data_IF_970375758936
#
_entry.id   IF_970375758936
#
_cell.length_a   1.000
_cell.length_b   1.000
_cell.length_c   1.000
_cell.angle_alpha   90.00
_cell.angle_beta   90.00
_cell.angle_gamma   90.00
#
_symmetry.space_group_name_H-M   'P 1'
#
loop_
_entity.id
_entity.type
_entity.pdbx_description
1 polymer ?
#
# COMPACT_ATOMS: atom_id res chain seq x y z
N UNK A 1 -10.54 27.17 -14.92
CA UNK A 1 -11.66 26.83 -15.60
C UNK A 1 -11.91 25.13 -14.57
N UNK A 2 -12.94 24.45 -14.14
CA UNK A 2 -12.71 23.39 -13.37
C UNK A 2 -12.31 22.21 -14.54
N UNK A 3 -11.67 21.37 -14.38
CA UNK A 3 -10.96 20.04 -15.21
C UNK A 3 -12.65 19.17 -15.35
N UNK A 4 -12.59 19.23 -17.19
CA UNK A 4 -13.98 18.63 -17.14
C UNK A 4 -13.44 16.75 -17.30
N UNK A 5 -14.92 16.33 -16.70
CA UNK A 5 -14.78 15.01 -16.49
C UNK A 5 -15.01 14.74 -17.65
N UNK A 6 -14.05 13.68 -18.90
CA UNK A 6 -14.40 13.63 -20.19
C UNK A 6 -15.15 11.96 -20.84
N UNK A 7 -14.52 11.39 -19.93
CA UNK A 7 -14.61 9.87 -20.15
C UNK A 7 -15.57 9.59 -19.40
N UNK A 8 -16.20 9.80 -18.29
CA UNK A 8 -17.42 9.14 -17.50
C UNK A 8 -18.41 10.40 -17.16
N UNK A 9 -19.59 10.13 -16.86
CA UNK A 9 -20.60 10.55 -16.41
C UNK A 9 -20.25 11.53 -15.22
N UNK A 10 -20.26 12.56 -14.75
CA UNK A 10 -19.82 13.43 -13.67
C UNK A 10 -20.02 12.89 -12.27
N UNK A 11 -21.32 12.30 -12.08
CA UNK A 11 -22.41 11.94 -10.69
C UNK A 11 -21.53 10.93 -10.78
N UNK A 12 -21.72 9.93 -11.58
CA UNK A 12 -21.28 8.40 -11.25
C UNK A 12 -19.54 8.42 -11.48
N UNK A 13 -19.07 9.55 -12.00
CA UNK A 13 -17.57 9.74 -11.48
C UNK A 13 -16.99 10.11 -9.79
N UNK A 14 -18.05 11.04 -9.57
CA UNK A 14 -17.62 11.66 -8.10
C UNK A 14 -18.13 10.29 -6.81
N UNK A 15 -19.23 9.82 -7.44
CA UNK A 15 -20.14 8.44 -6.62
C UNK A 15 -19.07 7.30 -6.71
N UNK A 16 -18.10 7.01 -7.77
CA UNK A 16 -17.22 5.74 -8.12
C UNK A 16 -16.07 5.94 -7.39
N UNK A 17 -15.62 7.56 -7.49
CA UNK A 17 -14.59 7.71 -6.83
C UNK A 17 -14.40 7.78 -5.25
N UNK A 18 -15.42 8.28 -5.23
CA UNK A 18 -15.57 8.66 -3.26
C UNK A 18 -15.50 7.10 -2.57
N UNK A 19 -16.37 5.98 -3.65
CA UNK A 19 -16.38 4.81 -2.97
C UNK A 19 -15.04 3.98 -2.88
N UNK A 20 -14.25 4.39 -4.19
CA UNK A 20 -12.91 3.72 -4.04
C UNK A 20 -11.94 4.73 -2.76
N UNK A 21 -12.20 5.77 -2.79
CA UNK A 21 -11.80 6.57 -1.44
C UNK A 21 -12.28 5.98 -0.01
N UNK A 22 -13.67 5.93 0.04
CA UNK A 22 -14.24 5.14 1.37
C UNK A 22 -13.32 3.25 1.69
N UNK A 23 -13.27 3.04 0.62
CA UNK A 23 -12.41 1.49 0.66
C UNK A 23 -11.11 1.71 1.36
N UNK A 24 -10.24 2.76 0.94
CA UNK A 24 -9.17 2.94 2.22
C UNK A 24 -9.20 3.54 3.12
N UNK A 25 -10.46 3.91 3.84
CA UNK A 25 -10.68 4.31 4.86
C UNK A 25 -11.45 3.12 5.93
N UNK A 26 -12.11 2.15 5.08
CA UNK A 26 -12.72 0.58 5.77
C UNK A 26 -11.35 0.04 6.02
N UNK A 27 -10.30 -0.27 5.27
CA UNK A 27 -8.96 -0.87 5.36
C UNK A 27 -8.14 -0.14 6.47
N UNK A 28 -7.91 1.43 6.80
CA UNK A 28 -7.86 1.94 8.12
C UNK A 28 -8.31 1.28 9.21
N UNK A 29 -9.41 1.86 9.22
CA UNK A 29 -10.15 0.77 10.36
C UNK A 29 -10.29 -0.51 11.21
N UNK A 30 -9.87 -1.19 9.81
CA UNK A 30 -9.77 -3.03 9.63
C UNK A 30 -8.35 -2.57 10.96
N UNK A 31 -7.35 -2.16 10.13
CA UNK A 31 -5.98 -2.11 10.55
C UNK A 31 -5.55 -1.74 11.99
N UNK A 32 -6.37 -0.27 12.09
CA UNK A 32 -6.36 0.12 13.54
C UNK A 32 -7.04 -0.28 14.52
N UNK A 33 -7.69 -1.40 14.22
CA UNK A 33 -8.52 -2.16 15.09
C UNK A 33 -7.87 -3.55 15.65
N UNK A 34 -7.22 -3.89 14.70
CA UNK A 34 -6.86 -5.26 14.99
C UNK A 34 -4.96 -5.25 15.14
N UNK A 35 -4.46 -3.81 14.76
CA UNK A 35 -2.90 -3.57 15.22
C UNK A 35 -2.76 -3.75 16.38
N UNK A 36 -1.12 -4.50 16.43
CA UNK A 36 -0.20 -4.85 18.18
C UNK A 36 0.25 -3.58 18.86
N UNK A 37 0.69 -2.94 18.63
CA UNK A 37 1.52 -2.04 18.55
C UNK A 37 0.85 -0.64 18.72
N UNK A 38 1.17 0.06 19.95
CA UNK A 38 1.24 1.67 19.85
C UNK A 38 1.29 2.44 18.66
N UNK A 39 1.89 2.48 17.66
CA UNK A 39 2.93 3.03 16.72
C UNK A 39 1.30 2.88 15.81
N UNK A 40 0.65 1.79 15.95
CA UNK A 40 -0.36 0.90 14.71
C UNK A 40 -1.53 2.01 15.15
N UNK A 41 -1.87 1.34 16.72
CA UNK A 41 -3.83 1.68 17.45
C UNK A 41 -3.54 3.16 17.98
N UNK A 42 -2.59 3.79 18.21
CA UNK A 42 -2.55 5.08 19.12
C UNK A 42 -1.77 6.45 17.93
N UNK A 43 -0.91 6.01 17.54
CA UNK A 43 -0.08 7.25 16.86
C UNK A 43 -0.55 7.18 15.38
N UNK A 44 -0.77 6.00 15.30
CA UNK A 44 -1.46 6.01 13.41
C UNK A 44 -0.37 5.98 12.70
N UNK A 45 0.86 4.93 12.93
CA UNK A 45 1.99 5.30 11.88
C UNK A 45 1.61 4.10 11.43
N UNK A 46 0.61 4.15 10.24
CA UNK A 46 0.51 3.09 9.23
C UNK A 46 -0.07 3.69 7.94
N UNK A 47 -0.10 3.24 6.57
CA UNK A 47 -1.17 3.40 5.71
C UNK A 47 -1.69 2.69 5.01
N UNK A 48 -2.55 3.06 4.38
CA UNK A 48 -3.86 2.13 3.57
C UNK A 48 -3.89 2.96 2.10
N UNK A 49 -3.75 2.20 1.11
CA UNK A 49 -3.70 2.24 -0.12
C UNK A 49 -3.97 1.12 -1.42
N UNK A 50 -4.78 2.06 -2.45
CA UNK A 50 -5.12 0.84 -4.13
C UNK A 50 -4.59 1.38 -5.02
N UNK A 51 -4.11 0.32 -5.73
CA UNK A 51 -3.28 0.88 -6.98
C UNK A 51 -4.05 -0.29 -8.30
N UNK A 52 -3.69 0.65 -9.03
CA UNK A 52 -3.85 0.03 -10.67
C UNK A 52 -3.41 -1.34 -11.12
N UNK A 53 -3.57 -1.79 -11.68
CA UNK A 53 -2.42 -3.18 -12.18
C UNK A 53 -1.41 -3.07 -12.60
N UNK A 54 -1.14 -1.69 -13.34
CA UNK A 54 0.66 -1.31 -13.47
C UNK A 54 1.18 -0.78 -11.87
N UNK A 55 1.01 -1.03 -10.81
CA UNK A 55 1.23 0.01 -9.61
C UNK A 55 0.89 1.64 -9.37
N UNK A 56 0.61 1.93 -10.50
CA UNK A 56 0.08 3.30 -10.38
C UNK A 56 -1.13 3.79 -9.05
N UNK A 57 -0.72 4.77 -8.80
CA UNK A 57 -1.72 5.16 -7.57
C UNK A 57 -3.18 5.14 -7.90
N UNK A 58 -4.03 4.51 -7.27
CA UNK A 58 -5.34 4.95 -7.42
C UNK A 58 -6.13 5.50 -6.74
N UNK A 59 -5.99 5.17 -5.62
CA UNK A 59 -6.82 5.72 -3.92
C UNK A 59 -5.49 5.31 -2.67
N UNK A 60 -5.78 6.99 -2.35
CA UNK A 60 -4.66 6.89 -0.87
C UNK A 60 -5.97 6.95 0.34
N UNK A 61 -5.84 6.33 1.30
CA UNK A 61 -6.23 6.77 2.49
C UNK A 61 -5.71 8.31 3.62
N UNK A 62 -6.38 8.64 4.29
CA UNK A 62 -5.54 9.94 5.12
C UNK A 62 -4.77 9.87 6.02
N UNK A 63 -3.55 8.96 5.71
CA UNK A 63 -2.62 8.77 6.63
C UNK A 63 -1.44 8.48 6.12
N UNK A 64 0.07 8.37 6.58
CA UNK A 64 1.14 8.84 6.39
C UNK A 64 1.47 8.66 4.60
N UNK A 65 1.50 10.01 3.75
CA UNK A 65 0.88 9.76 2.63
C UNK A 65 2.18 10.03 1.94
N UNK A 66 3.12 9.91 2.73
CA UNK A 66 4.63 9.57 2.10
C UNK A 66 4.84 8.46 1.55
N UNK A 67 4.12 7.13 2.18
CA UNK A 67 4.41 5.89 2.06
C UNK A 67 3.49 5.37 0.61
N UNK A 68 2.54 6.28 0.42
CA UNK A 68 1.69 6.26 -0.87
C UNK A 68 2.52 5.60 -2.02
N UNK A 69 3.15 6.85 -2.51
CA UNK A 69 4.82 6.64 -3.40
C UNK A 69 5.42 5.34 -3.37
N UNK A 70 6.00 4.80 -2.26
CA UNK A 70 6.39 4.09 -1.43
C UNK A 70 6.15 2.55 -2.02
N UNK A 71 4.53 2.41 -1.66
CA UNK A 71 3.89 1.43 -1.51
C UNK A 71 3.71 1.01 -3.43
N UNK A 72 3.57 2.25 -4.33
CA UNK A 72 3.84 1.94 -5.72
C UNK A 72 4.66 1.28 -6.05
N UNK A 73 5.59 1.74 -5.48
CA UNK A 73 7.25 1.05 -5.65
C UNK A 73 7.16 -0.48 -5.38
N UNK A 74 6.93 -0.56 -4.18
CA UNK A 74 6.98 -1.69 -3.77
C UNK A 74 5.48 -2.88 -5.04
N UNK A 75 4.49 -2.25 -5.30
CA UNK A 75 3.70 -2.94 -6.21
C UNK A 75 4.77 -3.09 -7.32
N UNK A 76 5.68 -2.45 -8.13
CA UNK A 76 5.96 -2.32 -9.52
C UNK A 76 7.08 -3.56 -9.02
N UNK A 77 8.03 -4.01 -7.45
CA UNK A 77 9.18 -4.68 -7.61
C UNK A 77 8.29 -6.14 -7.27
N UNK A 78 7.25 -5.95 -6.69
CA UNK A 78 6.45 -7.49 -7.13
C UNK A 78 6.56 -8.07 -8.45
N UNK A 79 6.00 -7.22 -9.30
CA UNK A 79 5.82 -7.83 -10.79
C UNK A 79 7.31 -7.55 -11.43
N UNK A 80 8.19 -6.59 -11.41
CA UNK A 80 9.65 -7.13 -11.56
C UNK A 80 9.91 -8.44 -11.50
N UNK A 81 9.44 -8.91 -9.80
CA UNK A 81 10.28 -9.91 -9.49
C UNK A 81 9.47 -11.49 -9.54
N UNK A 82 7.99 -11.48 -10.13
CA UNK A 82 7.79 -12.48 -9.95
C UNK A 82 6.58 -11.89 -11.24
N UNK A 83 6.76 -13.33 -12.13
CA UNK A 83 6.66 -13.41 -13.36
C UNK A 83 4.62 -13.32 -13.01
N UNK A 84 3.75 -13.14 -14.65
CA UNK A 84 2.46 -12.84 -13.91
C UNK A 84 1.60 -14.39 -14.10
N UNK A 85 2.22 -14.94 -14.19
CA UNK A 85 1.94 -16.71 -14.23
C UNK A 85 2.04 -17.16 -12.54
N UNK A 86 3.02 -16.58 -11.63
CA UNK A 86 2.86 -16.71 -10.19
C UNK A 86 2.43 -15.60 -9.34
N UNK A 87 1.49 -14.26 -9.76
CA UNK A 87 0.92 -13.99 -8.99
C UNK A 87 -0.56 -14.13 -8.56
N UNK A 88 -1.20 -15.42 -8.05
CA UNK A 88 -2.37 -15.22 -7.84
C UNK A 88 -3.46 -14.65 -6.76
N UNK A 89 -4.63 -15.27 -7.08
CA UNK A 89 -5.86 -14.75 -6.12
C UNK A 89 -5.16 -15.18 -4.61
N UNK A 90 -5.53 -14.30 -3.74
CA UNK A 90 -5.09 -14.20 -2.08
C UNK A 90 -3.67 -14.87 -1.69
N UNK A 91 -2.89 -14.52 -2.92
CA UNK A 91 -1.53 -14.57 -2.38
C UNK A 91 -1.15 -12.99 -1.83
N UNK A 92 -0.49 -12.71 -0.79
CA UNK A 92 0.01 -11.61 0.21
C UNK A 92 1.85 -11.59 -0.05
N UNK A 93 2.09 -10.17 -0.32
CA UNK A 93 3.32 -10.36 -0.38
C UNK A 93 4.00 -9.53 0.98
N UNK A 94 5.07 -9.16 1.12
CA UNK A 94 5.28 -8.77 2.13
C UNK A 94 7.33 -8.14 1.64
N UNK A 95 7.25 -7.26 2.29
CA UNK A 95 8.57 -5.80 1.83
C UNK A 95 8.80 -4.52 2.70
N UNK A 96 10.38 -4.57 3.01
CA UNK A 96 10.50 -3.91 4.22
C UNK A 96 11.94 -2.85 3.66
N UNK A 97 12.61 -3.04 2.46
CA UNK A 97 14.14 -2.93 1.95
C UNK A 97 13.95 -1.80 1.10
N UNK A 98 14.62 -0.85 1.75
CA UNK A 98 14.93 0.69 1.80
C UNK A 98 15.37 1.03 -0.03
N UNK A 99 16.30 -0.17 0.13
CA UNK A 99 17.05 0.03 -1.45
C UNK A 99 15.97 0.22 -3.00
N UNK A 100 14.71 -0.40 -2.62
CA UNK A 100 13.65 -1.24 -3.50
C UNK A 100 11.82 -0.45 -3.33
N UNK A 101 11.81 -0.27 -2.07
CA UNK A 101 10.73 0.28 -2.47
C UNK A 101 10.57 1.45 -0.50
N UNK A 102 10.73 0.61 0.59
CA UNK A 102 10.34 1.54 1.95
C UNK A 102 11.62 2.65 2.57
N UNK A 103 11.07 3.82 3.17
CA UNK A 103 11.68 4.74 3.61
C UNK A 103 12.77 4.15 4.85
N UNK A 104 12.36 3.04 5.80
CA UNK A 104 13.20 2.07 6.23
C UNK A 104 12.70 1.06 6.77
N UNK A 105 13.59 0.46 7.10
CA UNK A 105 13.52 -1.53 7.67
C UNK A 105 11.86 -1.47 8.88
N UNK A 106 11.96 -0.89 9.14
CA UNK A 106 10.80 -0.88 10.63
C UNK A 106 9.34 0.04 9.49
N UNK A 107 9.17 -0.17 8.16
CA UNK A 107 8.11 0.04 7.80
C UNK A 107 7.62 -0.89 6.44
N UNK A 108 7.33 -2.02 7.45
CA UNK A 108 6.94 -3.31 6.74
C UNK A 108 5.91 -2.82 5.62
N UNK A 109 5.66 -3.23 4.52
CA UNK A 109 4.83 -3.37 3.54
C UNK A 109 3.99 -4.79 3.41
N UNK A 110 3.16 -4.68 3.52
CA UNK A 110 1.81 -5.93 2.72
C UNK A 110 1.07 -5.59 1.45
N UNK A 111 1.59 -6.19 0.16
CA UNK A 111 0.36 -5.74 -0.74
C UNK A 111 0.24 -6.91 -1.24
N UNK A 112 -0.87 -6.94 -1.95
CA UNK A 112 -2.35 -7.86 -1.95
C UNK A 112 -2.91 -7.83 -3.51
N UNK A 113 -2.41 -8.88 -4.21
CA UNK A 113 -3.13 -8.88 -5.74
C UNK A 113 -4.53 -8.86 -5.47
N UNK A 114 -5.29 -7.90 -6.67
CA UNK A 114 -7.11 -7.67 -6.24
C UNK A 114 -7.31 -8.40 -7.18
N UNK A 115 -7.76 -9.53 -7.81
CA UNK A 115 -8.41 -10.53 -8.95
C UNK A 115 -9.90 -10.07 -9.12
N UNK A 116 -10.44 -9.58 -10.18
CA UNK A 116 -11.79 -10.08 -10.70
C UNK A 116 -11.86 -11.25 -11.86
N UNK A 117 -12.57 -12.16 -11.41
CA UNK A 117 -12.84 -13.32 -12.85
C UNK A 117 -11.59 -13.67 -13.34
N UNK A 118 -10.66 -14.07 -11.91
CA UNK A 118 -9.05 -14.30 -12.74
C UNK A 118 -8.18 -13.20 -13.12
N UNK A 119 -8.68 -12.04 -13.92
CA UNK A 119 -7.92 -11.21 -13.94
C UNK A 119 -7.57 -10.03 -12.53
N UNK A 120 -6.37 -10.23 -12.98
CA UNK A 120 -5.39 -9.02 -12.17
C UNK A 120 -6.08 -7.54 -12.56
N UNK A 121 -6.81 -6.40 -11.37
CA UNK A 121 -7.53 -5.63 -11.35
C UNK A 121 -7.46 -4.48 -10.50
N UNK A 122 -6.33 -4.99 -9.70
CA UNK A 122 -5.21 -3.84 -9.34
C UNK A 122 -4.84 -4.36 -7.68
N UNK A 123 -4.63 -3.64 -6.97
CA UNK A 123 -3.78 -3.99 -5.48
C UNK A 123 -4.21 -2.91 -4.68
N UNK A 124 -4.35 -3.99 -3.65
CA UNK A 124 -3.99 -3.14 -2.20
C UNK A 124 -3.00 -3.14 -1.41
N UNK A 125 -2.44 -2.24 -0.75
CA UNK A 125 -1.00 -1.80 -0.02
C UNK A 125 -1.39 -1.32 1.43
N UNK A 126 -0.55 -1.82 1.90
CA UNK A 126 -0.21 -1.48 3.63
C UNK A 126 1.19 -1.36 3.83
N UNK A 127 1.33 -0.19 4.53
CA UNK A 127 2.36 -0.42 5.31
C UNK A 127 1.81 0.14 7.24
N UNK A 128 2.41 -1.14 7.82
CA UNK A 128 2.62 -0.52 9.39
C UNK A 128 4.25 0.32 10.14
N UNK A 129 4.90 0.78 10.47
CA UNK A 129 6.02 0.78 11.07
C UNK A 129 6.20 0.15 12.32
N UNK A 130 6.45 -0.87 12.56
CA UNK A 130 6.72 -1.91 13.41
C UNK A 130 8.11 -1.85 14.40
N UNK A 131 7.16 -2.02 15.95
CA UNK A 131 8.05 -1.69 16.76
C UNK A 131 9.53 -2.15 16.95
N UNK A 132 9.73 -2.99 16.16
CA UNK A 132 11.10 -3.66 16.59
C UNK A 132 11.30 -4.58 14.72
N UNK A 133 12.36 -4.25 14.25
CA UNK A 133 13.02 -5.21 13.38
C UNK A 133 14.13 -5.57 13.11
N UNK A 134 14.82 -5.87 14.62
CA UNK A 134 16.09 -6.72 14.79
C UNK A 134 17.33 -5.95 14.43
N UNK A 135 17.21 -4.33 14.52
CA UNK A 135 18.07 -3.55 14.43
C UNK A 135 19.21 -4.03 15.61
N UNK A 136 20.25 -3.30 15.76
CA UNK A 136 21.35 -3.17 16.94
C UNK A 136 20.87 -2.25 17.96
N UNK A 137 19.99 -1.34 17.78
CA UNK A 137 19.52 -0.82 18.74
C UNK A 137 17.89 -1.48 18.96
N UNK A 138 17.18 -1.31 20.42
CA UNK A 138 15.78 -1.85 19.79
C UNK A 138 14.69 -0.62 19.44
N UNK A 139 13.52 -0.81 19.10
CA UNK A 139 13.09 0.16 18.03
C UNK A 139 13.05 0.24 16.89
N UNK A 140 13.98 -0.19 16.44
CA UNK A 140 14.30 -0.19 14.98
C UNK A 140 15.01 0.70 14.24
N UNK A 141 15.64 1.95 14.81
CA UNK A 141 16.07 2.97 14.90
C UNK A 141 17.40 3.14 15.44
N UNK A 142 18.44 3.11 14.57
CA UNK A 142 19.99 2.64 14.92
C UNK A 142 20.52 3.94 14.87
N UNK A 143 20.76 4.97 15.73
CA UNK A 143 21.85 6.14 15.25
C UNK A 143 23.12 5.84 15.44
N UNK A 144 23.34 4.64 16.33
CA UNK A 144 25.39 4.08 15.72
C UNK A 144 25.35 3.08 14.70
N UNK A 145 23.76 2.97 13.71
CA UNK A 145 24.32 1.63 12.96
C UNK A 145 25.49 2.80 11.79
N UNK A 146 26.53 1.62 11.68
CA UNK A 146 27.58 2.25 10.86
C UNK A 146 27.24 1.83 8.91
N UNK A 147 26.28 0.73 9.01
CA UNK A 147 26.04 -0.11 7.95
C UNK A 147 24.66 -0.72 8.03
N UNK A 148 24.10 -0.77 6.97
CA UNK A 148 22.61 -1.40 6.52
C UNK A 148 22.41 -2.62 7.11
N UNK A 149 23.40 -3.66 7.40
CA UNK A 149 23.04 -4.88 8.43
C UNK A 149 22.94 -4.84 9.96
N UNK A 150 23.66 -3.79 10.25
CA UNK A 150 22.83 -3.32 11.95
C UNK A 150 21.20 -2.70 11.76
N UNK A 151 20.96 -2.81 10.42
CA UNK A 151 19.05 -2.06 10.96
C UNK A 151 18.22 -2.37 10.76
N UNK A 152 18.87 -3.88 10.83
CA UNK A 152 17.51 -5.32 11.17
C UNK A 152 17.37 -5.88 9.38
N UNK A 153 16.30 -7.02 10.27
CA UNK A 153 16.20 -7.38 8.67
C UNK A 153 15.66 -6.77 7.21
N UNK A 154 15.90 -7.23 6.50
CA UNK A 154 15.73 -6.68 4.81
C UNK A 154 14.75 -7.37 4.14
N UNK A 155 13.64 -7.30 4.03
CA UNK A 155 13.00 -7.64 2.65
C UNK A 155 12.99 -7.53 1.60
N UNK A 156 13.14 -8.64 0.09
CA UNK A 156 13.35 -7.48 -0.69
C UNK A 156 11.94 -7.82 -1.94
N UNK A 157 11.05 -8.70 -0.91
CA UNK A 157 9.84 -9.12 -1.63
C UNK A 157 9.33 -10.39 -1.41
N UNK A 158 8.64 -10.73 -0.46
CA UNK A 158 8.25 -12.58 -0.80
C UNK A 158 7.16 -12.18 -0.47
N UNK A 159 6.47 -13.81 -0.85
CA UNK A 159 5.05 -14.33 -0.34
C UNK A 159 4.87 -14.65 0.80
N UNK A 160 3.89 -13.73 1.81
CA UNK A 160 3.85 -14.05 2.89
C UNK A 160 2.60 -15.13 3.31
N UNK A 161 1.64 -14.95 2.68
CA UNK A 161 0.36 -15.73 2.10
C UNK A 161 0.48 -16.22 0.31
N UNK A 162 0.79 -17.59 0.43
CA UNK A 162 0.70 -18.28 -0.87
C UNK A 162 -0.64 -19.08 -1.10
N UNK A 163 -1.42 -18.21 -2.19
CA UNK A 163 -2.79 -18.95 -2.36
C UNK A 163 -4.19 -19.03 -1.60
N UNK A 164 -3.78 -18.34 -0.50
CA UNK A 164 -4.69 -17.86 0.95
C UNK A 164 -4.26 -19.09 1.55
N UNK A 165 -2.87 -19.09 1.95
CA UNK A 165 -2.39 -19.76 3.09
C UNK A 165 -1.60 -19.59 3.48
N UNK A 166 -1.37 -19.26 4.64
CA UNK A 166 -0.39 -18.21 5.37
C UNK A 166 1.10 -19.10 5.45
N UNK A 167 2.49 -18.79 4.96
CA UNK A 167 3.81 -18.97 4.93
C UNK A 167 4.29 -19.09 6.09
N UNK A 168 4.14 -20.11 7.41
CA UNK A 168 4.32 -20.05 8.01
C UNK A 168 5.99 -19.69 8.81
N UNK A 169 6.55 -20.62 7.83
CA UNK A 169 8.12 -20.55 7.58
C UNK A 169 8.58 -18.90 7.58
N UNK A 170 8.20 -18.50 6.73
CA UNK A 170 8.20 -16.92 6.06
C UNK A 170 7.76 -15.98 7.41
N UNK A 171 6.87 -15.80 8.16
CA UNK A 171 5.98 -15.50 8.80
C UNK A 171 6.71 -15.78 10.18
N UNK A 172 7.05 -17.02 10.89
CA UNK A 172 8.24 -16.86 11.86
C UNK A 172 9.69 -16.59 11.90
N UNK A 173 9.96 -16.69 10.64
CA UNK A 173 11.05 -15.97 10.44
C UNK A 173 11.39 -14.69 10.90
N UNK A 174 10.71 -13.95 10.24
CA UNK A 174 10.43 -12.81 10.45
C UNK A 174 9.67 -11.91 11.34
N UNK A 175 9.21 -12.59 12.20
CA UNK A 175 8.53 -12.29 13.59
C UNK A 175 10.15 -12.60 14.66
N UNK A 176 10.72 -14.12 14.68
CA UNK A 176 11.99 -13.91 15.66
C UNK A 176 13.24 -13.29 15.07
N UNK A 177 13.08 -12.69 14.12
CA UNK A 177 14.28 -11.52 13.89
C UNK A 177 13.45 -10.44 14.69
N UNK A 178 12.73 -10.54 15.51
CA UNK A 178 12.46 -9.35 16.32
C UNK A 178 12.44 -9.30 17.86
N UNK A 179 12.52 -8.65 18.73
CA UNK A 179 12.50 -8.39 19.73
C UNK A 179 11.05 -8.58 20.39
N UNK A 180 9.73 -8.21 19.95
CA UNK A 180 8.41 -8.65 19.76
C UNK A 180 7.78 -9.09 18.90
N UNK A 181 8.13 -10.56 19.30
CA UNK A 181 7.65 -11.54 17.69
C UNK A 181 5.94 -11.07 17.70
N UNK A 182 5.54 -11.09 19.18
CA UNK A 182 3.89 -11.49 18.98
C UNK A 182 3.28 -10.13 19.43
N UNK A 183 3.77 -8.62 19.22
CA UNK A 183 3.15 -7.51 18.77
C UNK A 183 3.85 -7.33 17.14
N UNK A 184 4.95 -7.59 16.62
CA UNK A 184 5.09 -7.30 15.64
C UNK A 184 3.98 -8.40 14.42
N UNK A 185 3.88 -9.45 15.03
CA UNK A 185 3.22 -10.61 14.38
C UNK A 185 1.64 -10.18 14.63
N UNK A 186 1.41 -9.32 15.22
CA UNK A 186 -0.13 -8.90 15.49
C UNK A 186 -0.29 -7.84 14.29
N UNK A 187 0.76 -6.59 14.15
CA UNK A 187 1.21 -5.61 13.05
C UNK A 187 0.64 -6.41 11.43
N UNK A 188 1.81 -7.37 11.72
CA UNK A 188 1.41 -8.34 10.26
C UNK A 188 0.50 -8.68 9.58
N UNK A 189 -0.43 -9.44 11.08
CA UNK A 189 -2.11 -10.05 10.61
C UNK A 189 -3.03 -8.84 10.52
N UNK A 190 -2.48 -7.27 11.06
CA UNK A 190 -3.77 -6.63 10.64
C UNK A 190 -3.69 -5.78 9.35
N UNK A 191 -2.17 -5.94 8.94
CA UNK A 191 -2.38 -5.42 7.53
C UNK A 191 -2.57 -6.49 6.47
N UNK A 192 -2.94 -7.93 6.83
CA UNK A 192 -3.47 -8.70 6.04
C UNK A 192 -5.02 -8.71 6.44
N UNK A 193 -5.93 -8.15 7.25
CA UNK A 193 -6.46 -8.08 7.64
C UNK A 193 -7.49 -7.08 6.87
N UNK A 194 -6.34 -5.61 6.52
CA UNK A 194 -6.96 -4.27 5.55
C UNK A 194 -6.81 -4.55 4.17
N UNK A 195 -5.70 -5.53 4.25
CA UNK A 195 -5.90 -5.40 2.65
C UNK A 195 -6.85 -6.81 1.63
N UNK A 196 -7.65 -7.73 2.92
CA UNK A 196 -8.57 -8.59 2.71
C UNK A 196 -9.66 -7.44 2.85
N UNK A 197 -9.93 -6.76 3.71
CA UNK A 197 -11.31 -5.33 3.57
C UNK A 197 -11.19 -5.33 1.56
N UNK A 198 -10.03 -4.56 1.26
CA UNK A 198 -9.41 -3.75 0.04
C UNK A 198 -10.36 -4.96 -0.87
N UNK A 199 -9.92 -5.85 -1.16
CA UNK A 199 -10.07 -7.53 -2.04
C UNK A 199 -11.34 -7.61 -1.59
N UNK A 200 -12.61 -7.79 -0.88
CA UNK A 200 -13.61 -8.06 -1.01
C UNK A 200 -14.18 -6.69 -1.35
N UNK A 201 -13.61 -5.56 -0.94
CA UNK A 201 -14.86 -4.29 -1.08
C UNK A 201 -14.50 -4.29 -2.70
N UNK A 202 -12.98 -4.16 -3.23
CA UNK A 202 -13.39 -3.84 -4.96
C UNK A 202 -14.08 -4.80 -5.55
N UNK A 203 -13.90 -6.62 -5.37
CA UNK A 203 -14.38 -7.28 -5.56
C UNK A 203 -15.55 -6.72 -5.48
N UNK A 204 -16.80 -6.67 -5.21
CA UNK A 204 -18.24 -6.15 -4.45
C UNK A 204 -18.53 -5.06 -5.57
N UNK A 205 -17.82 -3.85 -6.08
CA UNK A 205 -17.17 -2.80 -6.72
C UNK A 205 -17.94 -3.39 -8.16
N UNK A 206 -16.72 -4.42 -8.76
CA UNK A 206 -16.99 -4.57 -9.95
C UNK A 206 -18.09 -5.92 -9.91
N UNK A 207 -18.34 -6.05 -9.45
CA UNK A 207 -19.47 -7.24 -9.32
C UNK A 207 -20.89 -6.35 -10.13
N UNK A 208 -20.58 -5.29 -9.16
CA UNK A 208 -22.11 -4.10 -9.14
C UNK A 208 -22.10 -3.27 -10.34
N UNK A 209 -20.81 -2.88 -10.72
CA UNK A 209 -20.51 -1.76 -11.70
C UNK A 209 -20.06 -2.25 -12.86
N UNK A 210 -19.81 -3.48 -13.16
CA UNK A 210 -18.61 -4.08 -14.09
C UNK A 210 -17.24 -3.67 -14.46
N UNK A 211 -16.26 -4.19 -14.68
CA UNK A 211 -14.93 -3.95 -15.01
C UNK A 211 -15.36 -2.64 -15.87
N UNK A 212 -15.90 -2.73 -17.06
CA UNK A 212 -15.44 -1.04 -18.00
C UNK A 212 -15.66 -0.34 -17.40
N UNK A 213 -16.68 -0.22 -16.52
CA UNK A 213 -17.14 1.44 -15.97
C UNK A 213 -16.19 1.87 -14.86
N UNK A 214 -15.51 0.67 -13.96
CA UNK A 214 -14.83 0.85 -12.96
C UNK A 214 -13.07 1.29 -13.51
N UNK A 215 -12.75 0.60 -14.68
CA UNK A 215 -11.54 0.75 -15.47
C UNK A 215 -11.39 1.88 -15.99
N UNK A 216 -12.63 2.67 -16.35
CA UNK A 216 -12.75 4.01 -16.60
C UNK A 216 -12.57 5.06 -16.07
N UNK A 217 -13.29 5.19 -15.19
CA UNK A 217 -13.02 5.97 -13.37
C UNK A 217 -11.72 5.82 -13.02
N UNK A 218 -11.60 4.73 -13.12
CA UNK A 218 -10.12 4.40 -12.68
C UNK A 218 -8.49 5.60 -12.87
N UNK A 219 -8.99 5.50 -14.97
CA UNK A 219 -8.17 5.94 -15.57
C UNK A 219 -8.34 7.40 -15.67
N UNK A 220 -9.88 7.79 -15.27
CA UNK A 220 -10.55 9.18 -15.37
C UNK A 220 -9.91 9.85 -13.89
N UNK A 221 -9.81 9.06 -13.05
CA UNK A 221 -9.40 9.55 -11.88
C UNK A 221 -7.77 10.39 -11.87
N UNK A 222 -6.69 9.58 -12.46
CA UNK A 222 -5.54 9.70 -12.58
C UNK A 222 -5.51 11.04 -13.49
N UNK A 223 -6.16 11.19 -15.01
CA UNK A 223 -6.17 12.17 -15.84
C UNK A 223 -6.46 12.98 -14.84
N UNK A 224 -7.61 13.15 -14.40
CA UNK A 224 -8.05 14.85 -13.60
C UNK A 224 -7.18 15.31 -12.88
N UNK A 225 -6.49 14.37 -11.88
CA UNK A 225 -5.50 14.47 -10.65
C UNK A 225 -4.32 15.12 -11.10
N UNK A 226 -3.63 14.68 -13.08
CA UNK A 226 -2.59 15.06 -13.44
C UNK A 226 -2.94 16.50 -13.73
N UNK A 227 -4.18 16.73 -14.58
CA UNK A 227 -4.84 18.12 -14.92
C UNK A 227 -4.99 19.20 -14.05
N UNK A 228 -5.39 18.72 -12.62
CA UNK A 228 -5.53 19.80 -11.74
C UNK A 228 -4.37 20.28 -11.44
N UNK A 229 -3.65 19.26 -10.73
CA UNK A 229 -1.85 19.67 -10.25
C UNK A 229 -1.28 20.51 -11.71
N UNK A 230 -1.22 20.14 -12.90
CA UNK A 230 -0.94 20.96 -14.05
C UNK A 230 -1.80 22.64 -13.89
N UNK A 231 -2.78 22.53 -13.60
CA UNK A 231 -3.06 24.05 -13.54
C UNK A 231 -3.06 24.54 -12.37
N UNK A 232 -2.41 23.65 -11.51
CA UNK A 232 -1.89 25.07 -9.75
C UNK A 232 -0.14 24.95 -9.91
N UNK A 233 0.69 23.91 -11.03
CA UNK A 233 1.68 24.41 -11.35
C UNK A 233 1.57 25.56 -11.94
N UNK A 234 0.57 25.80 -13.54
CA UNK A 234 0.46 27.12 -13.67
C UNK A 234 0.52 28.54 -13.08
N UNK A 235 -0.28 28.39 -12.27
CA UNK A 235 -0.60 29.25 -11.16
C UNK A 235 1.11 29.85 -10.60
N UNK A 236 2.03 29.61 -10.43
CA UNK A 236 2.79 29.54 -10.00
C UNK A 236 3.50 30.90 -10.90
N UNK A 237 4.53 31.37 -10.93
CA UNK A 237 5.43 32.47 -11.88
C UNK A 237 6.49 32.08 -12.16
N UNK A 238 6.64 31.74 -13.91
CA UNK A 238 7.97 31.64 -14.31
C UNK A 238 9.05 32.39 -13.23
N UNK A 239 10.16 31.40 -12.89
CA UNK A 239 11.27 31.51 -12.25
C UNK A 239 11.96 30.58 -11.63
N UNK A 240 13.15 30.83 -11.09
CA UNK A 240 13.72 29.82 -10.27
C UNK A 240 13.96 30.23 -8.64
N UNK A 241 13.42 29.14 -8.21
CA UNK A 241 13.26 28.99 -6.14
C UNK A 241 14.46 27.93 -6.06
N UNK A 242 14.93 29.12 -4.96
CA UNK A 242 15.92 28.38 -4.09
C UNK A 242 15.74 28.77 -2.74
N UNK A 243 16.25 27.55 -1.28
CA UNK A 243 16.00 27.80 -0.35
C UNK A 243 17.82 28.34 -0.03
N UNK A 244 18.08 28.84 0.92
CA UNK A 244 19.89 29.06 1.30
C UNK A 244 19.83 27.43 2.52
#
# INVERSE_FOLDING_TARGET
MQPLIRSVDPVTFEILSHRLHQITKEMAIALERTGGTVNTTQQRDYMTSLYRPDGEILSAGETMGHHVVCAGFAVKRILERFEADEIYPDDIFLLNDPYLAAIHQSDIYVVSPIHYRERLVGWSATFVHVNDIGALSPGGDSPDATEIFHEGIRIPGLKLVERGKLRKDVFETVTHMTRQPGMVGLDLKCEIAANNVAKARMQDMYDHYGPKLLDAVSSEMIRYSETLLRSRIAEIPDGSWSEQ
#
